data_IF_533272724204
#
_entry.id   IF_533272724204
#
_cell.length_a   1.000
_cell.length_b   1.000
_cell.length_c   1.000
_cell.angle_alpha   90.00
_cell.angle_beta   90.00
_cell.angle_gamma   90.00
#
_symmetry.space_group_name_H-M   'P 1'
#
loop_
_entity.id
_entity.type
_entity.pdbx_description
1 polymer ?
#
# COMPACT_ATOMS: atom_id res chain seq x y z
N UNK A 1 27.04 19.34 -13.22
CA UNK A 1 27.71 17.73 -13.05
C UNK A 1 26.86 17.10 -13.95
N UNK A 2 27.15 15.73 -15.05
CA UNK A 2 26.50 15.38 -15.94
C UNK A 2 25.72 13.82 -14.82
N UNK A 3 24.80 13.40 -15.56
CA UNK A 3 24.25 12.24 -14.66
C UNK A 3 25.01 11.01 -14.88
N UNK A 4 25.97 10.92 -15.92
CA UNK A 4 27.28 9.62 -16.10
C UNK A 4 28.14 10.39 -14.60
N UNK A 5 28.31 11.30 -14.24
CA UNK A 5 29.46 11.90 -13.50
C UNK A 5 29.13 11.56 -12.29
N UNK A 6 27.89 12.08 -11.75
CA UNK A 6 27.51 11.67 -10.45
C UNK A 6 27.07 10.13 -10.12
N UNK A 7 27.05 9.37 -11.06
CA UNK A 7 26.35 8.20 -10.95
C UNK A 7 27.96 7.03 -10.60
N UNK A 8 29.15 7.91 -11.44
CA UNK A 8 30.41 7.21 -11.21
C UNK A 8 30.91 7.22 -9.53
N UNK A 9 30.58 8.67 -8.91
CA UNK A 9 31.10 9.03 -8.22
C UNK A 9 30.40 8.57 -6.68
N UNK A 10 29.24 8.41 -7.39
CA UNK A 10 28.13 7.72 -5.93
C UNK A 10 28.19 5.78 -5.82
N UNK A 11 29.07 5.34 -7.29
CA UNK A 11 29.32 3.84 -7.14
C UNK A 11 31.21 3.92 -6.85
N UNK A 12 31.70 4.84 -6.93
CA UNK A 12 33.32 4.61 -5.99
C UNK A 12 33.01 4.89 -4.25
N UNK A 13 32.05 6.08 -3.96
CA UNK A 13 32.02 6.15 -2.54
C UNK A 13 31.26 4.68 -1.82
N UNK A 14 30.53 4.29 -2.80
CA UNK A 14 29.83 2.97 -1.94
C UNK A 14 30.53 1.65 -2.09
N UNK A 15 32.14 1.37 -2.91
CA UNK A 15 32.46 0.51 -2.95
C UNK A 15 33.56 0.94 -2.01
N UNK A 16 34.22 2.44 -1.73
CA UNK A 16 35.01 2.44 -0.74
C UNK A 16 34.52 2.24 0.63
N UNK A 17 33.53 2.86 1.31
CA UNK A 17 32.62 2.50 2.46
C UNK A 17 32.67 1.44 3.36
N UNK A 18 32.93 1.54 4.43
CA UNK A 18 32.47 0.56 5.35
C UNK A 18 31.43 0.91 6.45
N UNK A 19 30.72 1.91 5.94
CA UNK A 19 29.83 2.20 7.08
C UNK A 19 28.27 1.41 6.85
N UNK A 20 28.35 0.30 7.44
CA UNK A 20 26.94 -0.59 7.26
C UNK A 20 25.76 0.41 7.38
N UNK A 21 25.76 1.51 8.16
CA UNK A 21 24.23 1.88 8.76
C UNK A 21 24.24 2.90 7.53
N UNK A 22 25.11 3.63 6.60
CA UNK A 22 25.03 4.24 5.76
C UNK A 22 24.07 3.31 4.46
N UNK A 23 25.59 1.85 4.28
CA UNK A 23 24.79 0.70 3.27
C UNK A 23 23.51 0.24 3.39
N UNK A 24 23.15 0.44 4.35
CA UNK A 24 21.45 -0.08 5.09
C UNK A 24 20.88 1.07 4.27
N UNK A 25 21.07 2.31 4.55
CA UNK A 25 20.05 3.66 4.50
C UNK A 25 19.80 3.33 2.63
N UNK A 26 20.91 3.06 1.80
CA UNK A 26 21.05 3.40 0.29
C UNK A 26 19.71 1.88 -0.19
N UNK A 27 20.15 0.87 0.54
CA UNK A 27 20.05 -0.35 0.02
C UNK A 27 18.21 0.39 0.10
N UNK A 28 17.95 0.46 1.38
CA UNK A 28 16.26 0.89 1.68
C UNK A 28 15.64 1.82 0.73
N UNK A 29 16.77 3.02 0.30
CA UNK A 29 16.40 3.86 -0.51
C UNK A 29 15.85 3.19 -1.80
N UNK A 30 16.77 2.31 -2.24
CA UNK A 30 16.47 1.68 -3.77
C UNK A 30 15.33 0.37 -3.70
N UNK A 31 15.30 0.09 -2.09
CA UNK A 31 13.53 -0.54 -2.43
C UNK A 31 12.94 0.03 -2.24
N UNK A 32 12.22 1.24 -1.61
CA UNK A 32 11.26 1.97 -1.40
C UNK A 32 11.04 2.50 -2.76
N UNK A 33 11.86 2.89 -4.23
CA UNK A 33 11.83 3.34 -5.04
C UNK A 33 11.22 1.92 -5.96
N UNK A 34 11.52 0.61 -5.64
CA UNK A 34 11.09 -0.24 -6.43
C UNK A 34 9.76 -1.00 -5.72
N UNK A 35 9.16 -0.58 -4.48
CA UNK A 35 8.18 -0.77 -3.90
C UNK A 35 7.28 0.08 -3.70
N UNK A 36 6.87 1.06 -4.27
CA UNK A 36 6.17 1.76 -4.78
C UNK A 36 5.23 1.70 -5.74
N UNK A 37 5.26 0.34 -6.28
CA UNK A 37 4.10 -0.04 -7.14
C UNK A 37 3.59 -1.16 -6.26
N UNK A 38 4.75 -2.05 -5.09
CA UNK A 38 4.19 -3.01 -5.09
C UNK A 38 3.80 -3.52 -2.82
N UNK A 39 4.12 -2.26 -2.58
CA UNK A 39 4.02 -2.57 -0.84
C UNK A 39 3.12 -1.67 -0.47
N UNK A 40 2.12 -1.00 -1.08
CA UNK A 40 1.00 -0.24 -0.14
C UNK A 40 -0.45 0.23 -1.53
N UNK A 41 -0.17 -0.57 -2.35
CA UNK A 41 -1.30 -0.56 -3.22
C UNK A 41 -2.33 -1.80 -2.60
N UNK A 42 -3.58 -1.40 -2.97
CA UNK A 42 -4.72 -2.35 -3.21
C UNK A 42 -4.31 -3.06 -4.39
N UNK A 43 -4.70 -4.40 -4.27
CA UNK A 43 -4.22 -5.19 -5.64
C UNK A 43 -5.45 -5.03 -6.76
N UNK A 44 -5.18 -5.22 -7.72
CA UNK A 44 -6.07 -5.26 -8.72
C UNK A 44 -7.33 -6.21 -8.60
N UNK A 45 -7.50 -7.35 -7.55
CA UNK A 45 -8.22 -8.15 -7.00
C UNK A 45 -9.32 -7.45 -5.68
N UNK A 46 -8.76 -6.55 -5.42
CA UNK A 46 -8.76 -5.90 -3.66
C UNK A 46 -9.78 -4.62 -4.77
N UNK A 47 -9.02 -4.09 -5.72
CA UNK A 47 -10.10 -2.90 -6.52
C UNK A 47 -10.73 -3.64 -7.48
N UNK A 48 -11.21 -4.78 -8.33
CA UNK A 48 -12.24 -5.31 -8.44
C UNK A 48 -13.66 -5.76 -7.25
N UNK A 49 -12.93 -6.03 -6.16
CA UNK A 49 -14.21 -6.12 -4.94
C UNK A 49 -14.73 -4.72 -4.68
N UNK A 50 -13.96 -4.14 -5.16
CA UNK A 50 -15.04 -2.78 -4.34
C UNK A 50 -15.99 -2.28 -5.54
N UNK A 51 -15.05 -2.15 -6.68
CA UNK A 51 -15.82 -1.94 -8.06
C UNK A 51 -17.33 -2.43 -8.08
N UNK A 52 -17.26 -4.20 -8.08
CA UNK A 52 -18.38 -4.72 -8.00
C UNK A 52 -19.38 -4.68 -7.33
N UNK A 53 -19.22 -4.19 -6.02
CA UNK A 53 -19.88 -3.80 -4.64
C UNK A 53 -20.59 -2.42 -5.00
N UNK A 54 -19.55 -1.31 -5.44
CA UNK A 54 -20.02 0.17 -5.96
C UNK A 54 -21.26 -0.50 -6.97
N UNK A 55 -20.87 -1.37 -7.97
CA UNK A 55 -21.89 -1.54 -8.86
C UNK A 55 -23.55 -2.09 -8.38
N UNK A 56 -23.61 -2.94 -7.64
CA UNK A 56 -24.27 -3.52 -7.31
C UNK A 56 -24.91 -2.10 -5.85
N UNK A 57 -24.80 -1.56 -5.39
CA UNK A 57 -25.27 -0.67 -4.57
C UNK A 57 -25.48 0.89 -5.71
N UNK A 58 -25.06 0.80 -7.02
CA UNK A 58 -25.64 1.79 -7.51
C UNK A 58 -26.96 1.12 -8.48
N UNK A 59 -27.11 -0.06 -8.44
CA UNK A 59 -28.26 -1.19 -8.87
C UNK A 59 -29.29 -1.23 -8.10
N UNK A 60 -29.01 -0.48 -6.74
CA UNK A 60 -29.93 -0.48 -5.31
C UNK A 60 -30.13 -2.41 -4.88
N UNK A 61 -29.04 -3.22 -5.34
CA UNK A 61 -29.10 -4.64 -4.91
C UNK A 61 -28.56 -4.62 -3.37
N UNK A 62 -27.81 -3.61 -2.69
CA UNK A 62 -27.36 -3.33 -1.81
C UNK A 62 -28.38 -3.70 -0.68
N UNK A 63 -28.09 -3.99 0.50
CA UNK A 63 -28.54 -4.02 1.95
C UNK A 63 -28.24 -3.12 2.63
N UNK A 64 -29.16 -1.88 2.90
CA UNK A 64 -28.26 -1.25 3.60
C UNK A 64 -29.50 -1.22 4.51
N UNK A 65 -28.67 -0.30 5.87
CA UNK A 65 -29.39 -0.67 7.01
C UNK A 65 -29.73 0.70 7.90
N UNK A 66 -30.46 0.91 8.26
CA UNK A 66 -30.78 2.46 9.26
C UNK A 66 -29.30 2.05 10.67
N UNK A 67 -29.11 3.02 11.46
CA UNK A 67 -28.20 2.97 12.07
C UNK A 67 -29.08 1.76 13.60
N UNK A 68 -29.95 2.29 13.82
CA UNK A 68 -30.93 1.59 14.75
C UNK A 68 -31.28 0.14 14.69
N UNK A 69 -31.33 -0.39 12.79
CA UNK A 69 -31.16 -1.88 13.41
C UNK A 69 -29.90 -2.30 13.35
N UNK A 70 -28.29 -1.77 12.44
CA UNK A 70 -27.35 -2.32 13.26
C UNK A 70 -26.98 -2.47 14.72
N UNK A 71 -27.65 -1.07 15.25
CA UNK A 71 -27.55 -1.32 16.52
C UNK A 71 -28.82 -2.69 17.48
N UNK A 72 -29.54 -2.91 16.80
CA UNK A 72 -30.05 -4.01 17.73
C UNK A 72 -29.46 -5.26 16.68
N UNK A 73 -29.09 -5.33 15.62
CA UNK A 73 -28.28 -6.16 15.41
C UNK A 73 -27.27 -6.85 15.74
N UNK A 74 -26.50 -6.04 16.26
CA UNK A 74 -24.98 -5.75 17.44
C UNK A 74 -25.13 -6.42 18.33
N UNK A 75 -26.44 -5.96 18.90
CA UNK A 75 -27.16 -6.88 20.34
C UNK A 75 -27.55 -7.88 20.58
N UNK A 76 -28.36 -8.46 19.54
CA UNK A 76 -28.38 -9.73 19.19
C UNK A 76 -27.40 -10.75 19.50
N UNK A 77 -26.20 -10.38 18.32
CA UNK A 77 -25.61 -11.33 17.94
C UNK A 77 -24.36 -11.28 19.15
N UNK A 78 -24.50 -9.96 20.34
CA UNK A 78 -23.57 -10.75 21.29
C UNK A 78 -24.56 -11.44 22.99
N UNK A 79 -25.74 -11.53 22.17
CA UNK A 79 -26.35 -12.34 23.28
C UNK A 79 -26.83 -14.33 22.89
N UNK A 80 -25.60 -14.21 21.47
CA UNK A 80 -26.20 -15.91 20.75
C UNK A 80 -24.29 -16.53 21.16
#
# INVERSE_FOLDING_TARGET
MSTESLKLQLIERLLRTTDEGLLKKVADLFRSEKNVEDEGGLTDEHYNIVKEREAAYKRGEGKSYTWEEVREMARKAKKA
#
